data_IF_790374258232
#
_entry.id   IF_790374258232
#
_cell.length_a   1.000
_cell.length_b   1.000
_cell.length_c   1.000
_cell.angle_alpha   90.00
_cell.angle_beta   90.00
_cell.angle_gamma   90.00
#
_symmetry.space_group_name_H-M   'P 1'
#
loop_
_entity.id
_entity.type
_entity.pdbx_description
1 polymer ?
#
# COMPACT_ATOMS: atom_id res chain seq x y z
N UNK A 1 7.48 -34.36 21.63
CA UNK A 1 7.75 -34.36 19.91
C UNK A 1 7.19 -33.63 19.43
N UNK A 2 7.50 -31.73 18.79
CA UNK A 2 6.20 -31.59 18.28
C UNK A 2 6.95 -31.70 16.68
N UNK A 3 5.51 -32.47 16.26
CA UNK A 3 5.59 -33.29 14.69
C UNK A 3 6.06 -32.18 13.91
N UNK A 4 6.95 -32.88 12.84
CA UNK A 4 7.27 -31.88 12.20
C UNK A 4 5.90 -31.67 11.00
N UNK A 5 4.77 -32.14 11.19
CA UNK A 5 3.45 -31.53 10.51
C UNK A 5 3.01 -30.28 11.51
N UNK A 6 3.12 -29.85 12.42
CA UNK A 6 2.94 -28.78 13.47
C UNK A 6 3.40 -28.15 12.73
N UNK A 7 5.28 -28.24 13.03
CA UNK A 7 6.29 -27.05 12.06
C UNK A 7 5.93 -26.74 10.90
N UNK A 8 5.57 -27.03 9.91
CA UNK A 8 4.46 -27.01 8.87
C UNK A 8 3.37 -25.66 8.51
N UNK A 9 2.61 -26.73 9.39
CA UNK A 9 1.00 -25.60 9.46
C UNK A 9 1.70 -24.28 10.19
N UNK A 10 2.08 -24.43 11.57
CA UNK A 10 2.86 -22.90 11.81
C UNK A 10 3.59 -22.20 10.88
N UNK A 11 4.20 -22.71 10.25
CA UNK A 11 5.13 -22.23 9.32
C UNK A 11 3.95 -21.63 8.32
N UNK A 12 2.71 -22.43 7.97
CA UNK A 12 1.66 -21.89 6.60
C UNK A 12 1.04 -20.62 7.49
N UNK A 13 0.55 -20.96 8.88
CA UNK A 13 -0.19 -20.33 9.77
C UNK A 13 0.72 -18.76 9.59
N UNK A 14 1.60 -18.77 10.37
CA UNK A 14 2.32 -17.36 10.06
C UNK A 14 2.43 -17.23 8.76
N UNK A 15 2.97 -17.27 7.67
CA UNK A 15 2.81 -16.64 6.70
C UNK A 15 1.58 -16.33 5.89
N UNK A 16 0.15 -16.79 5.95
CA UNK A 16 -0.89 -16.47 5.90
C UNK A 16 -1.10 -14.96 6.74
N UNK A 17 -0.84 -14.86 7.91
CA UNK A 17 -0.91 -14.22 8.96
C UNK A 17 -0.17 -12.65 8.75
N UNK A 18 0.93 -12.65 8.31
CA UNK A 18 1.96 -11.85 7.74
C UNK A 18 1.22 -11.25 5.99
N UNK A 19 0.99 -11.99 5.39
CA UNK A 19 0.07 -11.77 4.01
C UNK A 19 -1.18 -10.84 4.21
N UNK A 20 -2.29 -11.22 5.42
CA UNK A 20 -3.31 -10.51 5.83
C UNK A 20 -2.78 -9.38 6.83
N UNK A 21 -1.85 -9.14 7.55
CA UNK A 21 -1.41 -8.12 7.91
C UNK A 21 -0.66 -6.70 6.90
N UNK A 22 -0.29 -7.12 5.93
CA UNK A 22 0.58 -6.43 4.83
C UNK A 22 -0.96 -5.89 4.18
N UNK A 23 -1.67 -6.94 3.61
CA UNK A 23 -2.80 -6.82 2.75
C UNK A 23 -3.95 -5.94 3.36
N UNK A 24 -4.17 -5.69 4.65
CA UNK A 24 -4.76 -4.95 5.71
C UNK A 24 -4.08 -3.52 5.51
N UNK A 25 -2.61 -3.23 6.16
CA UNK A 25 -1.73 -2.35 6.01
C UNK A 25 -1.53 -1.49 4.39
N UNK A 26 -1.70 -2.70 3.51
CA UNK A 26 -1.72 -1.33 2.18
C UNK A 26 -2.95 -1.20 2.00
N UNK A 27 -4.01 -1.48 2.30
CA UNK A 27 -5.59 -1.21 2.45
C UNK A 27 -5.69 0.22 2.96
N UNK A 28 -5.00 0.44 4.44
CA UNK A 28 -5.10 1.42 5.33
C UNK A 28 -3.86 2.33 4.93
N UNK A 29 -3.14 2.11 3.94
CA UNK A 29 -2.56 3.45 3.42
C UNK A 29 -3.05 3.83 2.45
N UNK A 30 -3.84 2.76 1.11
CA UNK A 30 -4.54 3.44 0.51
C UNK A 30 -5.73 4.28 0.57
N UNK A 31 -6.19 4.11 1.52
CA UNK A 31 -7.15 4.91 2.30
C UNK A 31 -6.52 6.45 3.23
N UNK A 32 -5.74 6.30 3.88
CA UNK A 32 -4.78 6.90 4.24
C UNK A 32 -4.45 8.30 2.85
N UNK A 33 -4.02 7.57 2.26
CA UNK A 33 -3.59 8.58 0.98
C UNK A 33 -4.86 9.28 0.37
N UNK A 34 -5.89 8.48 0.21
CA UNK A 34 -7.01 9.66 -0.60
C UNK A 34 -7.68 10.36 0.59
N UNK A 35 -7.93 10.11 1.36
CA UNK A 35 -7.98 11.13 2.53
C UNK A 35 -7.15 12.48 2.09
N UNK A 36 -5.64 12.36 2.32
CA UNK A 36 -4.93 13.14 2.50
C UNK A 36 -4.64 14.33 0.94
N UNK A 37 -4.84 13.37 -0.72
CA UNK A 37 -4.94 13.79 -1.27
C UNK A 37 -6.29 15.29 -1.46
N UNK A 38 -7.82 14.91 -1.07
CA UNK A 38 -8.81 15.21 -0.62
C UNK A 38 -8.29 16.53 0.13
N UNK A 39 -7.48 16.09 1.27
CA UNK A 39 -7.60 17.05 1.96
C UNK A 39 -6.68 18.26 1.68
N UNK A 40 -5.44 18.05 0.57
CA UNK A 40 -4.58 18.37 0.01
C UNK A 40 -5.06 19.60 -1.23
N UNK A 41 -6.64 18.86 -1.82
CA UNK A 41 -7.40 19.34 -2.75
C UNK A 41 -8.02 20.55 -2.12
N UNK A 42 -8.73 20.60 -1.26
CA UNK A 42 -9.34 21.63 -0.39
C UNK A 42 -8.41 22.66 -0.16
N UNK A 43 -6.94 22.48 0.23
CA UNK A 43 -5.83 23.28 1.31
C UNK A 43 -5.44 23.79 0.14
N UNK A 44 -5.30 23.66 -1.70
CA UNK A 44 -4.94 24.00 -2.77
C UNK A 44 -6.51 25.40 -3.09
N UNK A 45 -7.53 24.44 -3.31
CA UNK A 45 -8.38 25.15 -3.59
C UNK A 45 -8.81 26.62 -2.58
N UNK A 46 -8.63 26.42 -1.66
CA UNK A 46 -8.84 27.50 -0.05
C UNK A 46 -7.11 28.23 -0.67
N UNK A 47 -6.42 28.36 -1.08
CA UNK A 47 -4.94 29.16 -1.10
C UNK A 47 -5.55 29.79 -2.40
N UNK A 48 -6.17 31.11 -2.06
CA UNK A 48 -6.03 32.53 -3.28
C UNK A 48 -4.41 33.28 -3.78
N UNK A 49 -3.24 32.53 -2.65
CA UNK A 49 -2.27 33.49 -2.90
C UNK A 49 -1.32 32.20 -3.22
N UNK A 50 -1.61 31.16 -3.61
CA UNK A 50 -0.73 29.97 -4.62
C UNK A 50 -1.28 30.41 -6.07
N UNK A 51 -0.18 29.95 -6.21
CA UNK A 51 0.59 30.45 -7.71
C UNK A 51 0.05 29.31 -8.67
N UNK A 52 0.03 29.39 -9.91
CA UNK A 52 -0.03 28.22 -10.92
C UNK A 52 1.12 27.52 -10.60
N UNK A 53 2.04 27.53 -10.30
CA UNK A 53 3.86 26.65 -10.06
C UNK A 53 3.56 26.14 -9.08
N UNK A 54 2.45 26.27 -8.09
CA UNK A 54 2.64 25.92 -6.59
C UNK A 54 1.27 24.59 -6.71
N UNK A 55 0.28 24.81 -7.25
CA UNK A 55 -0.67 24.51 -8.16
C UNK A 55 -0.57 23.28 -8.77
N UNK A 56 0.92 23.36 -9.18
CA UNK A 56 1.13 22.49 -10.72
C UNK A 56 2.24 21.07 -9.65
N UNK A 57 3.09 21.80 -9.19
CA UNK A 57 3.59 20.96 -7.95
C UNK A 57 3.01 19.86 -6.93
N UNK A 58 1.44 20.61 -6.17
CA UNK A 58 0.95 19.92 -5.72
C UNK A 58 0.10 18.41 -7.05
N UNK A 59 0.03 18.75 -7.94
CA UNK A 59 -0.84 18.21 -8.46
C UNK A 59 0.48 16.99 -9.17
N UNK A 60 1.68 17.74 -9.03
CA UNK A 60 2.73 16.18 -9.75
C UNK A 60 3.13 15.89 -8.47
N UNK A 61 2.86 16.43 -6.99
CA UNK A 61 3.38 15.74 -5.98
C UNK A 61 2.31 14.56 -5.80
N UNK A 62 0.87 14.93 -5.81
CA UNK A 62 0.02 14.20 -5.56
C UNK A 62 0.23 12.74 -6.53
N UNK A 63 0.11 12.75 -7.90
CA UNK A 63 0.68 11.81 -8.95
C UNK A 63 1.84 11.14 -8.73
N UNK A 64 2.94 11.47 -8.09
CA UNK A 64 4.28 10.67 -7.68
C UNK A 64 3.83 10.26 -6.60
N UNK A 65 2.92 10.19 -5.50
CA UNK A 65 2.59 9.60 -4.13
C UNK A 65 1.83 7.88 -4.43
N UNK A 66 0.21 8.94 -5.73
CA UNK A 66 -0.31 7.77 -5.55
C UNK A 66 0.28 6.68 -7.04
N UNK A 67 1.19 6.81 -7.66
CA UNK A 67 2.14 6.01 -8.58
C UNK A 67 2.99 4.98 -7.86
N UNK A 68 3.73 5.71 -6.58
CA UNK A 68 4.32 5.07 -5.98
C UNK A 68 3.89 4.01 -5.02
N UNK A 69 2.46 4.24 -4.58
CA UNK A 69 1.77 3.38 -3.68
C UNK A 69 1.41 2.22 -4.59
N UNK A 70 0.57 2.53 -5.83
CA UNK A 70 -0.01 1.15 -6.48
C UNK A 70 1.18 0.78 -7.07
N UNK A 71 2.40 1.18 -7.31
CA UNK A 71 3.50 0.41 -7.46
C UNK A 71 4.17 -0.68 -6.42
N UNK A 72 4.34 0.03 -5.21
CA UNK A 72 4.49 -0.82 -4.17
C UNK A 72 3.58 -1.88 -3.52
N UNK A 73 1.82 -1.40 -3.89
CA UNK A 73 1.01 -2.83 -3.81
C UNK A 73 1.08 -3.71 -4.71
N UNK A 74 1.15 -3.91 -6.15
CA UNK A 74 2.01 -4.25 -7.44
C UNK A 74 3.10 -5.07 -6.86
N UNK A 75 4.47 -4.57 -6.65
CA UNK A 75 5.38 -5.74 -6.52
C UNK A 75 5.20 -6.54 -4.77
N UNK A 76 4.01 -6.00 -4.12
CA UNK A 76 4.01 -7.31 -3.09
C UNK A 76 3.05 -7.66 -3.37
N UNK A 77 2.02 -7.80 -4.24
CA UNK A 77 1.32 -9.09 -4.92
C UNK A 77 1.80 -10.15 -5.93
N UNK A 78 2.47 -9.44 -6.61
CA UNK A 78 3.24 -10.27 -7.25
C UNK A 78 4.33 -11.21 -6.52
N UNK A 79 5.02 -10.79 -5.79
CA UNK A 79 5.67 -11.43 -4.70
C UNK A 79 4.67 -12.65 -4.32
N UNK A 80 3.48 -12.33 -3.06
CA UNK A 80 2.66 -12.87 -2.52
C UNK A 80 2.00 -14.23 -3.74
N UNK A 81 2.01 -14.14 -4.56
CA UNK A 81 1.57 -14.75 -5.61
C UNK A 81 3.06 -16.15 -5.90
N UNK A 82 3.95 -15.15 -5.95
CA UNK A 82 4.93 -16.32 -6.49
C UNK A 82 5.22 -16.99 -5.22
N UNK A 83 5.07 -16.77 -3.88
CA UNK A 83 4.74 -17.54 -2.86
C UNK A 83 3.88 -18.59 -2.70
N UNK A 84 2.73 -18.35 -2.69
CA UNK A 84 1.50 -19.36 -3.29
C UNK A 84 1.84 -20.09 -4.07
N UNK A 85 2.21 -19.95 -5.12
CA UNK A 85 2.34 -20.60 -6.34
C UNK A 85 4.01 -21.65 -6.37
N UNK A 86 4.62 -21.58 -5.37
CA UNK A 86 5.64 -21.97 -5.21
C UNK A 86 5.72 -23.13 -4.11
N UNK A 87 4.36 -22.95 -3.82
CA UNK A 87 3.77 -24.33 -2.77
C UNK A 87 2.98 -25.32 -3.15
N UNK A 88 2.70 -25.42 -4.41
CA UNK A 88 1.95 -26.24 -4.96
C UNK A 88 3.44 -26.81 -5.98
#
# INVERSE_FOLDING_TARGET
MMNMTDHNNLFKQMMDYQMNLMNNSLNAMGLFQSRSEKAMELFTNQMNWATEKWKGAIVDWNKACQTGAENFKKVVEDNLSKIQSSKE
#
